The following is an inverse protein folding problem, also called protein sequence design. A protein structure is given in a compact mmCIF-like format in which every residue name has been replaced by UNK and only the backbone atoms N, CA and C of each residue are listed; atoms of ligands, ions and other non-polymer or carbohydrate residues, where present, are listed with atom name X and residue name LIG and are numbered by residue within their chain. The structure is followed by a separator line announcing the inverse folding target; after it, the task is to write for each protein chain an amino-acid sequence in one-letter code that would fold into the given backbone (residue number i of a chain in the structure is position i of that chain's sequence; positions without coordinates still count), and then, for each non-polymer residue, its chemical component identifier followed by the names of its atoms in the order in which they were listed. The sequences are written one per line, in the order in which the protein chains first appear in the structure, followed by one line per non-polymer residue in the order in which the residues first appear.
data_IF_888278582968
#
_entry.id   IF_888278582968
#
_cell.length_a   1.000
_cell.length_b   1.000
_cell.length_c   1.000
_cell.angle_alpha   90.00
_cell.angle_beta   90.00
_cell.angle_gamma   90.00
#
_symmetry.space_group_name_H-M   'P 1'
#
loop_
_entity.id
_entity.type
_entity.pdbx_description
1 polymer ?
#
# COMPACT_ATOMS: atom_id res chain seq x y z
N UNK A 1 33.22 4.94 5.99
CA UNK A 1 31.96 4.52 5.49
C UNK A 1 31.21 3.46 5.97
N UNK A 2 30.10 3.28 6.73
CA UNK A 2 29.63 1.84 7.32
C UNK A 2 28.72 2.09 6.04
N UNK A 3 28.56 0.79 4.97
CA UNK A 3 27.23 0.85 3.89
C UNK A 3 26.26 0.61 5.01
N UNK A 4 25.08 1.14 4.52
CA UNK A 4 23.70 0.88 4.71
C UNK A 4 23.35 0.05 4.76
N UNK A 5 22.97 -1.14 5.64
CA UNK A 5 22.40 -2.27 5.75
C UNK A 5 21.29 -2.54 4.87
N UNK A 6 21.84 -3.54 3.56
CA UNK A 6 21.03 -3.68 2.91
C UNK A 6 19.44 -4.49 3.28
N UNK A 7 18.58 -3.19 2.44
CA UNK A 7 17.07 -3.68 2.59
C UNK A 7 16.89 -4.68 1.74
N UNK A 8 16.07 -5.79 2.04
CA UNK A 8 15.47 -6.99 1.38
C UNK A 8 13.55 -7.23 1.75
N UNK A 9 13.19 -6.53 0.75
CA UNK A 9 11.68 -6.64 0.63
C UNK A 9 11.07 -8.12 0.22
N UNK A 10 10.76 -8.79 1.09
CA UNK A 10 9.89 -9.90 0.77
C UNK A 10 8.49 -10.29 0.94
N UNK A 11 7.56 -10.91 -0.07
CA UNK A 11 6.66 -11.47 -0.44
C UNK A 11 6.40 -11.73 0.92
N UNK A 12 5.43 -12.59 1.50
CA UNK A 12 4.79 -13.61 2.53
C UNK A 12 4.43 -14.46 1.54
N UNK A 13 4.05 -15.31 0.92
CA UNK A 13 3.78 -16.24 0.24
C UNK A 13 2.78 -17.05 1.45
N UNK A 14 1.32 -17.29 1.04
CA UNK A 14 0.68 -16.96 -0.11
C UNK A 14 -0.53 -15.52 0.37
N UNK A 15 0.38 -14.78 1.67
CA UNK A 15 -0.63 -13.67 2.15
C UNK A 15 -0.20 -12.18 1.29
N UNK A 16 -1.05 -11.38 1.18
CA UNK A 16 -1.26 -10.18 0.92
C UNK A 16 -0.31 -9.39 2.11
N UNK A 17 1.11 -9.55 1.91
CA UNK A 17 1.80 -8.91 3.21
C UNK A 17 3.14 -9.15 3.26
N UNK A 18 3.91 -8.43 3.65
CA UNK A 18 5.46 -7.78 2.72
C UNK A 18 6.50 -8.29 3.73
N UNK A 19 7.21 -8.23 4.04
CA UNK A 19 8.36 -8.67 5.29
C UNK A 19 9.87 -7.30 4.50
N UNK A 20 9.97 -6.77 5.48
CA UNK A 20 10.90 -5.50 5.17
C UNK A 20 12.18 -6.52 6.18
N UNK A 21 13.26 -6.46 5.41
CA UNK A 21 14.41 -6.88 6.68
C UNK A 21 15.45 -6.00 6.50
N UNK A 22 15.95 -5.30 7.75
CA UNK A 22 17.01 -3.97 7.57
C UNK A 22 18.04 -4.52 8.96
N UNK A 23 19.14 -4.73 8.40
CA UNK A 23 19.98 -5.41 9.34
C UNK A 23 19.65 -6.68 9.94
N UNK A 24 19.58 -5.93 11.37
CA UNK A 24 18.38 -7.31 12.34
C UNK A 24 17.20 -7.67 12.48
N UNK A 25 16.72 -6.19 11.54
CA UNK A 25 15.13 -5.82 12.30
C UNK A 25 14.19 -6.43 10.57
N UNK A 26 13.33 -6.86 11.77
CA UNK A 26 11.91 -7.79 10.55
C UNK A 26 11.21 -6.50 10.90
N UNK A 27 10.43 -5.80 10.06
CA UNK A 27 9.22 -5.55 9.48
C UNK A 27 7.97 -5.71 9.07
N UNK A 28 6.96 -6.48 9.44
CA UNK A 28 6.02 -6.80 8.63
C UNK A 28 4.81 -6.13 8.23
N UNK A 29 4.71 -5.61 6.98
CA UNK A 29 3.57 -4.72 6.28
C UNK A 29 2.51 -5.40 5.25
N UNK A 30 1.28 -5.02 6.06
CA UNK A 30 0.27 -5.30 5.47
C UNK A 30 -0.48 -3.65 5.46
N UNK A 31 -1.59 -3.94 4.28
CA UNK A 31 -2.26 -2.82 4.18
C UNK A 31 -3.92 -3.07 3.64
N UNK A 32 -4.83 -2.00 3.52
CA UNK A 32 -5.85 -2.32 3.63
C UNK A 32 -6.46 -3.00 4.36
N UNK A 33 -6.82 -3.20 5.36
CA UNK A 33 -7.56 -3.82 6.28
C UNK A 33 -9.24 -3.63 6.34
N UNK A 34 -9.84 -2.70 6.07
CA UNK A 34 -11.12 -2.20 6.29
C UNK A 34 -12.18 -3.11 6.81
N UNK A 35 -11.80 -2.80 8.56
CA UNK A 35 -12.75 -3.42 9.58
C UNK A 35 -14.10 -2.45 9.41
N UNK A 36 -15.10 -3.17 9.68
CA UNK A 36 -16.63 -2.95 9.43
C UNK A 36 -17.31 -3.03 8.34
N UNK A 37 -16.63 -3.29 7.00
CA UNK A 37 -17.10 -3.15 5.56
C UNK A 37 -18.60 -3.73 5.64
N UNK A 38 -18.10 -4.84 6.52
CA UNK A 38 -19.57 -5.48 6.34
C UNK A 38 -20.93 -4.87 6.87
N UNK A 39 -21.26 -3.93 7.19
CA UNK A 39 -22.25 -3.07 7.23
C UNK A 39 -22.62 -2.21 6.33
N UNK A 40 -21.95 -2.08 5.33
CA UNK A 40 -22.27 -1.17 4.36
C UNK A 40 -23.01 -2.33 3.56
N UNK A 41 -22.96 -3.57 3.42
CA UNK A 41 -23.53 -4.77 2.81
C UNK A 41 -25.12 -5.12 3.76
N UNK A 42 -25.10 -4.89 4.98
CA UNK A 42 -26.29 -4.80 5.75
C UNK A 42 -27.32 -3.49 5.30
N UNK A 43 -26.75 -2.67 4.88
CA UNK A 43 -27.22 -1.23 4.65
C UNK A 43 -28.08 -1.74 3.18
N UNK A 44 -27.72 -2.36 2.59
CA UNK A 44 -28.24 -2.93 0.96
C UNK A 44 -29.38 -4.63 1.35
N UNK A 45 -29.26 -4.82 2.23
CA UNK A 45 -30.05 -6.07 2.84
C UNK A 45 -29.26 -7.68 2.85
N UNK A 46 -27.81 -7.46 2.74
CA UNK A 46 -26.96 -8.32 2.36
C UNK A 46 -26.50 -8.43 3.61
N UNK A 47 -26.59 -9.54 4.68
CA UNK A 47 -26.22 -9.79 6.41
C UNK A 47 -24.77 -10.76 6.07
N UNK A 48 -23.66 -9.83 6.24
CA UNK A 48 -22.38 -10.77 6.44
C UNK A 48 -22.14 -10.76 7.94
N UNK A 49 -21.92 -11.80 8.34
CA UNK A 49 -21.32 -11.87 9.83
C UNK A 49 -19.34 -11.09 9.69
N UNK A 50 -19.59 -10.22 11.17
CA UNK A 50 -18.15 -9.27 11.12
C UNK A 50 -17.13 -10.43 10.70
N UNK A 51 -16.03 -10.14 9.85
CA UNK A 51 -14.81 -11.12 9.57
C UNK A 51 -13.97 -10.27 9.77
N UNK A 52 -13.79 -9.86 11.10
CA UNK A 52 -12.92 -8.67 12.02
C UNK A 52 -11.90 -10.74 12.79
N UNK A 53 -12.95 -11.46 13.03
CA UNK A 53 -12.01 -12.59 13.85
C UNK A 53 -11.02 -13.38 12.95
N UNK A 54 -11.92 -13.20 11.49
CA UNK A 54 -10.89 -13.88 10.65
C UNK A 54 -9.46 -13.31 10.29
N UNK A 55 -10.04 -12.13 10.14
CA UNK A 55 -8.74 -11.07 9.30
C UNK A 55 -7.42 -11.05 10.58
N UNK A 56 -8.11 -10.75 12.10
CA UNK A 56 -7.23 -11.15 13.18
C UNK A 56 -6.33 -12.26 13.44
N UNK A 57 -6.91 -13.91 13.27
CA UNK A 57 -6.31 -14.97 12.87
C UNK A 57 -5.47 -15.07 11.94
N UNK A 58 -5.91 -14.31 10.78
CA UNK A 58 -5.05 -14.88 9.30
C UNK A 58 -3.43 -13.83 9.53
N UNK A 59 -3.34 -12.61 10.38
CA UNK A 59 -2.16 -11.91 11.02
C UNK A 59 -1.76 -12.16 11.56
N UNK A 60 -2.44 -13.05 13.05
CA UNK A 60 -1.44 -13.85 14.22
C UNK A 60 -0.90 -14.70 13.24
N UNK A 61 -1.85 -15.60 12.50
CA UNK A 61 -0.59 -16.94 12.08
C UNK A 61 0.41 -16.16 11.09
N UNK A 62 0.59 -15.45 10.70
CA UNK A 62 1.52 -14.55 9.76
C UNK A 62 2.35 -14.15 10.64
N UNK A 63 2.62 -13.24 11.68
CA UNK A 63 3.50 -12.88 12.89
C UNK A 63 3.65 -14.11 13.28
N UNK A 64 3.24 -15.44 13.39
CA UNK A 64 3.88 -16.42 14.57
C UNK A 64 4.82 -17.09 13.19
N UNK A 65 4.71 -16.74 11.83
CA UNK A 65 5.56 -17.26 10.95
C UNK A 65 6.65 -16.75 11.02
N UNK A 66 6.69 -15.70 10.90
CA UNK A 66 7.67 -14.51 10.48
C UNK A 66 8.35 -14.04 11.84
N UNK A 67 7.76 -13.71 12.89
CA UNK A 67 8.41 -13.44 13.83
C UNK A 67 8.43 -12.31 13.83
N UNK A 68 7.73 -10.93 13.24
CA UNK A 68 8.75 -9.76 13.51
C UNK A 68 8.91 -9.20 14.39
N UNK A 69 9.70 -7.96 14.45
CA UNK A 69 9.85 -7.02 15.58
C UNK A 69 8.76 -6.10 15.76
N UNK A 70 8.69 -5.57 14.13
CA UNK A 70 7.19 -4.59 14.39
C UNK A 70 6.16 -4.28 13.14
N UNK A 71 4.89 -4.84 13.37
CA UNK A 71 3.69 -4.48 12.55
C UNK A 71 3.70 -3.53 12.41
N UNK A 72 3.52 -2.82 10.63
CA UNK A 72 3.36 -1.76 10.13
C UNK A 72 1.79 -1.89 8.88
N UNK A 73 1.15 -1.09 9.34
CA UNK A 73 -0.33 -0.68 8.64
C UNK A 73 -0.10 0.56 8.02
N UNK A 74 -0.55 -0.09 6.64
CA UNK A 74 -0.43 1.22 5.57
C UNK A 74 -1.87 1.16 5.54
N UNK A 75 -2.95 2.39 6.16
CA UNK A 75 -3.99 2.35 6.61
C UNK A 75 -5.03 1.97 5.76
N UNK A 76 -6.35 2.56 5.59
CA UNK A 76 -7.32 1.81 5.50
C UNK A 76 -7.86 0.93 6.50
N UNK A 77 -7.61 1.34 8.06
CA UNK A 77 -7.96 0.53 8.78
C UNK A 77 -9.64 -0.07 9.21
N UNK A 78 -10.26 1.09 9.38
CA UNK A 78 -11.32 1.26 9.77
C UNK A 78 -12.49 1.33 7.83
N UNK A 79 -13.58 1.16 7.46
CA UNK A 79 -13.84 1.09 6.44
C UNK A 79 -14.98 2.73 5.45
N UNK A 80 -15.64 3.26 7.07
CA UNK A 80 -16.61 4.34 7.22
C UNK A 80 -15.19 5.32 6.77
N UNK A 81 -15.39 6.15 5.65
CA UNK A 81 -14.62 7.63 5.36
C UNK A 81 -15.48 8.67 6.39
N UNK A 82 -16.82 8.94 6.49
CA UNK A 82 -17.42 10.64 6.84
C UNK A 82 -17.31 10.08 8.54
N UNK A 83 -17.62 8.81 9.42
CA UNK A 83 -17.75 9.00 10.43
C UNK A 83 -17.31 7.38 11.01
N UNK A 84 -17.70 7.14 12.38
CA UNK A 84 -17.34 6.11 12.89
C UNK A 84 -18.42 5.22 13.04
N UNK A 85 -18.57 3.68 12.45
CA UNK A 85 -19.64 3.24 12.95
C UNK A 85 -19.63 2.52 14.17
N UNK A 86 -20.79 1.83 14.91
CA UNK A 86 -20.94 0.81 15.68
C UNK A 86 -19.83 -0.15 16.12
N UNK A 87 -20.07 -1.08 15.10
CA UNK A 87 -19.12 -1.79 14.42
C UNK A 87 -17.90 -1.63 14.55
N UNK A 88 -17.37 -0.47 13.96
CA UNK A 88 -15.64 -0.13 14.53
C UNK A 88 -15.36 0.61 15.60
N UNK A 89 -16.19 1.31 16.44
CA UNK A 89 -16.20 1.20 17.53
C UNK A 89 -15.81 -0.20 18.13
N UNK A 90 -16.67 -1.36 17.89
CA UNK A 90 -16.36 -2.25 18.43
C UNK A 90 -14.91 -3.25 17.88
N UNK A 91 -14.71 -3.42 16.83
CA UNK A 91 -13.93 -4.29 16.36
C UNK A 91 -12.72 -3.84 16.47
N UNK A 92 -12.27 -2.44 15.91
CA UNK A 92 -10.55 -1.77 15.61
C UNK A 92 -10.20 -2.15 17.33
N UNK A 93 -10.68 -1.35 18.23
CA UNK A 93 -10.04 -1.86 19.40
C UNK A 93 -10.19 -3.07 19.57
N UNK A 94 -10.55 -4.04 19.62
CA UNK A 94 -10.49 -5.83 20.01
C UNK A 94 -9.69 -5.76 18.88
N UNK A 95 -9.79 -5.55 18.30
CA UNK A 95 -8.26 -6.14 16.63
C UNK A 95 -6.56 -6.00 17.25
N UNK A 96 -7.02 -4.84 18.01
CA UNK A 96 -5.57 -3.68 18.19
C UNK A 96 -5.07 -4.59 19.70
N UNK A 97 -6.06 -4.17 20.30
CA UNK A 97 -5.41 -5.11 21.60
C UNK A 97 -4.97 -6.79 21.48
N UNK A 98 -6.01 -7.62 20.77
CA UNK A 98 -5.21 -8.82 20.41
C UNK A 98 -3.76 -8.85 19.95
N UNK A 99 -3.90 -7.86 19.10
CA UNK A 99 -2.24 -7.71 18.12
C UNK A 99 -1.59 -7.72 19.41
N UNK A 100 -1.19 -6.33 20.32
CA UNK A 100 -0.77 -6.15 20.94
C UNK A 100 0.22 -7.49 22.33
N UNK A 101 -1.10 -8.25 22.02
CA UNK A 101 -0.89 -9.30 23.12
C UNK A 101 0.07 -10.23 22.24
N UNK A 102 0.48 -10.05 21.06
CA UNK A 102 1.81 -10.91 19.86
C UNK A 102 2.65 -9.98 19.43
N UNK A 103 2.44 -8.73 19.30
CA UNK A 103 3.44 -7.86 19.00
C UNK A 103 3.57 -6.63 19.76
N UNK A 104 4.81 -6.64 20.08
CA UNK A 104 4.75 -5.31 21.02
C UNK A 104 4.91 -3.70 20.40
N UNK A 105 5.27 -4.19 19.09
CA UNK A 105 5.78 -3.00 17.80
C UNK A 105 4.59 -2.86 16.82
N UNK A 106 3.26 -1.84 17.08
CA UNK A 106 2.79 -2.08 15.98
C UNK A 106 2.75 -0.31 15.71
N UNK A 107 2.75 0.00 14.02
CA UNK A 107 2.95 1.34 13.21
C UNK A 107 1.37 1.42 12.41
N UNK A 108 1.32 2.32 12.57
CA UNK A 108 -0.25 2.85 11.96
C UNK A 108 0.12 3.91 10.85
N UNK A 109 -0.06 3.94 9.14
CA UNK A 109 0.01 4.96 8.66
C UNK A 109 -1.29 5.49 8.20
N UNK A 110 -1.78 6.28 8.23
CA UNK A 110 -3.30 6.67 8.08
C UNK A 110 -3.59 6.80 6.41
N UNK A 111 -4.85 5.96 6.32
CA UNK A 111 -4.90 5.86 4.71
C UNK A 111 -6.39 7.23 4.73
N UNK A 112 -7.22 7.05 3.59
CA UNK A 112 -8.34 8.10 3.52
C UNK A 112 -9.63 7.46 4.16
N UNK A 113 -9.65 6.61 4.87
CA UNK A 113 -10.29 5.81 6.08
C UNK A 113 -10.22 5.92 6.97
N UNK A 114 -9.52 6.56 7.28
CA UNK A 114 -8.67 6.21 8.58
C UNK A 114 -9.17 7.48 9.28
N UNK A 115 -9.87 8.81 8.71
CA UNK A 115 -10.28 10.03 9.99
C UNK A 115 -10.83 9.95 11.01
N UNK A 116 -9.68 10.31 12.14
CA UNK A 116 -10.19 9.89 13.77
C UNK A 116 -9.74 8.70 14.24
N UNK A 117 -8.95 7.96 13.39
CA UNK A 117 -8.41 6.63 13.36
C UNK A 117 -8.00 6.53 15.32
N UNK A 118 -7.30 7.74 15.61
CA UNK A 118 -7.11 7.79 16.90
C UNK A 118 -7.58 7.22 18.41
N UNK A 119 -8.94 7.99 18.40
CA UNK A 119 -9.84 7.08 19.31
C UNK A 119 -10.12 5.75 18.95
N UNK A 120 -9.82 5.09 18.33
CA UNK A 120 -10.54 3.68 18.22
C UNK A 120 -9.01 2.46 18.81
N UNK A 121 -7.60 3.43 18.48
CA UNK A 121 -6.72 2.71 19.15
C UNK A 121 -6.33 2.74 20.23
N UNK A 122 -6.01 1.58 21.04
CA UNK A 122 -5.23 1.22 22.18
C UNK A 122 -4.46 1.91 22.53
N UNK A 123 -3.45 1.94 23.66
CA UNK A 123 -2.64 2.90 23.87
C UNK A 123 -1.58 1.42 23.47
N UNK A 124 -0.28 2.03 22.96
CA UNK A 124 1.07 1.39 22.46
C UNK A 124 0.60 0.55 20.75
N UNK A 125 -0.12 1.68 20.59
CA UNK A 125 -0.66 1.63 19.07
C UNK A 125 0.05 2.85 18.47
N UNK A 126 1.72 3.05 17.68
CA UNK A 126 1.84 4.22 16.97
C UNK A 126 1.27 4.64 16.00
N UNK A 127 0.29 6.10 16.05
CA UNK A 127 -0.07 6.60 14.57
C UNK A 127 1.11 7.50 13.62
N UNK A 128 1.68 7.16 12.80
CA UNK A 128 2.51 7.88 12.12
C UNK A 128 2.05 8.95 11.04
N UNK A 129 2.59 9.94 10.83
CA UNK A 129 2.46 10.96 9.79
C UNK A 129 1.56 10.14 8.44
N UNK A 130 0.63 10.71 7.84
CA UNK A 130 -0.01 10.09 6.82
C UNK A 130 0.75 10.22 5.59
N UNK A 131 1.88 10.93 5.68
CA UNK A 131 2.59 11.01 4.46
C UNK A 131 3.84 10.08 4.11
N UNK A 132 3.94 9.14 5.05
CA UNK A 132 4.46 8.06 5.40
C UNK A 132 5.70 8.39 6.13
N UNK A 133 6.56 6.92 6.29
CA UNK A 133 7.82 6.84 7.03
C UNK A 133 9.08 5.87 6.22
N UNK A 134 9.80 5.99 6.32
CA UNK A 134 10.92 5.49 5.98
C UNK A 134 11.14 3.94 7.06
N UNK A 135 11.02 2.59 6.47
CA UNK A 135 11.64 1.54 7.39
C UNK A 135 12.88 0.90 6.85
N UNK A 136 14.20 0.84 6.81
CA UNK A 136 15.28 0.19 6.65
C UNK A 136 15.47 1.21 4.73
N UNK A 137 15.49 0.80 3.55
CA UNK A 137 15.64 2.10 2.80
C UNK A 137 14.79 2.04 2.23
N UNK A 138 13.00 1.56 2.73
CA UNK A 138 11.93 1.70 1.73
C UNK A 138 11.19 2.89 2.41
N UNK A 139 10.61 3.17 1.51
CA UNK A 139 9.29 4.61 1.79
C UNK A 139 8.11 4.03 1.58
N UNK A 140 7.27 4.20 2.96
CA UNK A 140 6.07 3.25 3.04
C UNK A 140 4.82 4.67 3.22
N UNK A 141 3.83 4.75 2.73
CA UNK A 141 2.72 5.45 2.64
C UNK A 141 1.71 4.80 2.50
N UNK A 142 0.36 5.38 2.70
CA UNK A 142 -0.88 4.58 1.71
C UNK A 142 -1.25 4.60 0.27
N UNK A 143 -0.92 5.81 0.12
CA UNK A 143 -0.71 6.28 -1.51
C UNK A 143 -1.69 7.16 -1.99
N UNK A 144 -2.73 7.43 -0.97
CA UNK A 144 -4.12 8.48 -1.27
C UNK A 144 -3.41 9.91 -1.30
N UNK A 145 -2.33 10.25 -0.36
CA UNK A 145 -1.67 11.50 -0.47
C UNK A 145 -0.29 11.78 -1.16
N UNK A 146 0.11 12.97 -1.08
CA UNK A 146 1.76 12.75 -1.17
C UNK A 146 2.88 12.78 -0.39
N UNK A 147 3.81 11.51 -1.32
CA UNK A 147 4.56 11.55 0.30
C UNK A 147 5.34 12.08 1.03
N UNK A 148 5.99 12.05 2.45
CA UNK A 148 6.86 13.15 2.78
C UNK A 148 8.26 13.05 2.00
N UNK A 149 8.43 14.27 1.92
CA UNK A 149 9.92 14.67 0.69
C UNK A 149 11.14 13.71 1.61
N UNK A 150 10.93 13.15 2.26
CA UNK A 150 12.08 12.33 2.80
C UNK A 150 12.61 10.98 1.94
N UNK A 151 10.50 10.27 1.78
CA UNK A 151 10.85 9.11 0.93
C UNK A 151 11.35 9.41 -0.08
N UNK A 152 11.87 10.28 -0.74
CA UNK A 152 12.30 10.11 -2.24
C UNK A 152 13.92 9.84 -1.87
N UNK A 153 14.69 9.73 -0.91
CA UNK A 153 15.77 9.33 -0.30
C UNK A 153 15.98 7.61 -0.52
N UNK A 154 14.72 6.97 -0.47
CA UNK A 154 14.47 5.76 -0.47
C UNK A 154 14.58 5.07 -2.31
N UNK A 155 15.33 3.96 -2.11
CA UNK A 155 15.00 3.14 -3.34
C UNK A 155 13.34 2.74 -4.15
N UNK A 156 13.00 1.94 -3.02
CA UNK A 156 11.79 1.63 -3.32
C UNK A 156 10.55 2.55 -2.45
N UNK A 157 9.41 3.03 -3.17
CA UNK A 157 8.31 3.05 -2.72
C UNK A 157 7.12 1.98 -2.78
N UNK A 158 6.86 1.98 -1.48
CA UNK A 158 5.63 1.19 -1.32
C UNK A 158 4.36 1.84 -0.50
N UNK A 159 3.23 1.54 -1.14
CA UNK A 159 1.78 1.94 -1.00
C UNK A 159 0.99 0.82 -0.99
N UNK A 160 -0.48 0.86 -0.41
CA UNK A 160 -1.56 0.52 -0.52
C UNK A 160 -2.57 0.98 -1.51
N UNK A 161 -4.08 1.13 -0.96
CA UNK A 161 -5.01 2.28 -1.57
C UNK A 161 -5.65 1.72 -2.68
N UNK A 162 -5.07 0.84 -3.51
CA UNK A 162 -5.23 0.80 -5.07
C UNK A 162 -5.84 -0.65 -4.45
N UNK A 163 -5.77 -1.53 -4.05
CA UNK A 163 -6.45 -2.84 -3.91
C UNK A 163 -5.99 -3.80 -5.41
N UNK A 164 -4.97 -3.97 -6.07
CA UNK A 164 -4.72 -3.97 -7.28
C UNK A 164 -5.01 -5.86 -7.05
N UNK A 165 -5.93 -6.13 -8.87
CA UNK A 165 -6.54 -7.50 -8.96
C UNK A 165 -6.13 -7.58 -10.51
N UNK A 166 -6.27 -8.77 -10.68
CA UNK A 166 -6.36 -9.34 -12.34
C UNK A 166 -7.40 -10.29 -12.61
N UNK A 167 -8.49 -10.39 -13.48
CA UNK A 167 -8.99 -10.74 -13.82
C UNK A 167 -9.07 -11.38 -15.23
N UNK A 168 -9.20 -12.84 -15.24
CA UNK A 168 -9.09 -13.47 -16.50
C UNK A 168 -10.32 -14.44 -16.56
N UNK A 169 -10.45 -14.20 -18.00
CA UNK A 169 -11.87 -14.90 -18.61
C UNK A 169 -10.86 -16.82 -19.01
N UNK A 170 -11.48 -18.09 -18.33
CA UNK A 170 -11.20 -19.40 -19.07
C UNK A 170 -12.00 -19.54 -20.22
N UNK A 171 -11.30 -20.65 -20.89
CA UNK A 171 -12.33 -20.93 -22.26
C UNK A 171 -13.78 -21.12 -22.00
N UNK A 172 -14.21 -21.32 -21.37
CA UNK A 172 -15.87 -21.41 -21.03
C UNK A 172 -16.82 -20.28 -20.59
N UNK A 173 -15.79 -18.80 -20.97
CA UNK A 173 -16.20 -17.54 -20.20
C UNK A 173 -16.26 -17.42 -18.45
N UNK A 174 -16.05 -18.17 -17.80
CA UNK A 174 -16.08 -17.62 -16.36
C UNK A 174 -14.87 -16.50 -16.62
N UNK A 175 -15.04 -16.14 -15.13
CA UNK A 175 -14.07 -14.74 -14.53
C UNK A 175 -13.91 -15.49 -13.23
N UNK A 176 -12.05 -15.68 -13.39
CA UNK A 176 -11.52 -15.33 -12.41
C UNK A 176 -10.72 -14.46 -12.03
N UNK A 177 -10.91 -13.61 -10.56
CA UNK A 177 -9.85 -12.92 -10.11
C UNK A 177 -9.24 -12.85 -9.03
N UNK A 178 -8.01 -12.60 -9.21
CA UNK A 178 -7.02 -12.46 -8.40
C UNK A 178 -6.57 -11.44 -7.94
N UNK A 179 -5.84 -11.69 -6.42
CA UNK A 179 -5.22 -10.00 -5.54
C UNK A 179 -3.82 -10.21 -6.40
N UNK A 180 -2.92 -9.38 -6.82
CA UNK A 180 -2.17 -9.14 -7.08
C UNK A 180 -0.76 -7.82 -6.58
N UNK A 181 0.08 -8.21 -6.46
CA UNK A 181 1.83 -7.28 -6.28
C UNK A 181 1.72 -6.50 -7.53
N UNK A 182 2.13 -5.16 -7.65
CA UNK A 182 2.47 -4.51 -8.76
C UNK A 182 3.41 -3.45 -8.79
N UNK A 183 4.40 -4.28 -9.29
CA UNK A 183 6.02 -3.53 -9.11
C UNK A 183 5.89 -2.24 -10.58
N UNK A 184 6.24 -1.19 -10.31
CA UNK A 184 6.43 -0.17 -11.19
C UNK A 184 7.62 0.71 -11.59
N UNK A 185 8.40 0.54 -12.31
CA UNK A 185 9.09 1.53 -12.57
C UNK A 185 9.37 2.99 -12.12
N UNK A 186 10.19 3.74 -11.88
CA UNK A 186 9.53 5.02 -11.60
C UNK A 186 10.42 5.97 -12.35
N UNK A 187 10.28 7.19 -12.87
CA UNK A 187 10.91 8.11 -13.58
C UNK A 187 11.21 9.19 -12.43
N UNK A 188 12.05 8.75 -12.12
CA UNK A 188 12.71 9.59 -10.84
C UNK A 188 12.69 11.27 -10.88
N UNK A 189 13.20 12.06 -11.72
CA UNK A 189 13.21 13.43 -12.07
C UNK A 189 11.86 13.83 -11.71
N UNK A 190 10.78 13.39 -12.81
CA UNK A 190 9.37 14.31 -12.61
C UNK A 190 9.22 13.64 -11.77
N UNK A 191 9.27 12.24 -10.78
CA UNK A 191 8.34 12.47 -9.48
C UNK A 191 9.10 13.32 -8.41
N UNK A 192 10.64 13.72 -8.44
CA UNK A 192 11.03 14.58 -7.34
C UNK A 192 10.60 16.30 -8.17
N UNK A 193 10.46 16.34 -9.28
CA UNK A 193 9.81 17.90 -9.92
C UNK A 193 8.48 17.72 -9.42
N UNK A 194 7.89 16.77 -8.93
CA UNK A 194 6.06 16.94 -8.98
C UNK A 194 5.59 16.44 -7.27
N UNK A 195 6.96 16.48 -6.84
CA UNK A 195 6.71 16.34 -5.02
C UNK A 195 7.30 17.90 -4.55
N UNK A 196 8.31 17.75 -5.39
CA UNK A 196 8.83 19.29 -5.01
C UNK A 196 7.59 20.78 -5.17
N UNK A 197 6.87 20.61 -6.28
CA UNK A 197 5.62 21.40 -6.60
C UNK A 197 4.65 20.98 -5.67
N UNK A 198 4.32 20.24 -5.30
CA UNK A 198 3.24 19.79 -4.27
C UNK A 198 3.72 20.55 -3.02
N UNK A 199 5.02 20.39 -2.68
CA UNK A 199 5.28 21.35 -1.13
C UNK A 199 5.65 22.84 -1.47
N UNK A 200 5.32 23.26 -2.35
CA UNK A 200 5.11 24.78 -3.44
C UNK A 200 6.94 25.14 -3.49
N UNK A 201 7.61 24.19 -3.89
CA UNK A 201 8.81 24.73 -4.18
C UNK A 201 8.82 25.10 -5.60
N UNK A 202 9.19 26.38 -5.98
CA UNK A 202 9.13 27.05 -7.13
C UNK A 202 10.26 26.66 -8.18
N UNK A 203 9.89 26.15 -9.34
CA UNK A 203 10.88 25.23 -10.33
C UNK A 203 10.29 25.88 -11.41
N UNK A 204 11.52 26.40 -12.31
CA UNK A 204 11.80 26.43 -13.45
C UNK A 204 11.74 25.58 -14.52
N UNK A 205 11.53 26.10 -15.56
CA UNK A 205 11.31 24.87 -16.81
C UNK A 205 12.28 23.85 -16.77
N UNK A 206 13.72 24.78 -16.91
CA UNK A 206 15.50 24.21 -17.28
C UNK A 206 15.91 23.92 -15.71
N UNK A 207 15.35 23.55 -14.29
CA UNK A 207 16.06 23.43 -13.50
C UNK A 207 16.03 21.83 -13.15
N UNK A 208 17.12 21.89 -12.90
CA UNK A 208 17.15 20.58 -12.48
C UNK A 208 16.97 19.70 -11.15
N UNK A 209 15.42 19.10 -10.63
CA UNK A 209 14.72 18.71 -9.65
C UNK A 209 15.56 18.28 -8.53
N UNK A 210 16.46 17.16 -8.92
CA UNK A 210 17.20 16.25 -8.05
C UNK A 210 18.31 17.33 -7.80
N UNK A 211 18.90 18.31 -7.91
CA UNK A 211 19.97 19.42 -7.74
C UNK A 211 19.40 19.92 -6.76
N UNK A 212 17.85 20.59 -6.55
CA UNK A 212 16.98 21.21 -5.83
C UNK A 212 16.69 20.70 -4.62
N UNK A 213 16.46 19.31 -4.68
CA UNK A 213 16.07 18.24 -3.68
C UNK A 213 17.45 18.42 -2.98
N UNK A 214 18.62 18.11 -3.32
CA UNK A 214 19.64 18.34 -2.73
C UNK A 214 20.41 19.17 -1.46
N UNK A 215 20.10 20.56 -2.79
CA UNK A 215 20.34 21.33 -2.13
C UNK A 215 19.90 22.49 -0.84
N UNK A 216 18.29 22.26 -0.78
CA UNK A 216 17.67 22.74 -0.09
C UNK A 216 17.02 21.72 1.29
N UNK A 217 17.28 20.29 1.20
CA UNK A 217 16.41 19.26 1.96
C UNK A 217 17.62 17.96 2.45
N UNK A 218 19.09 18.30 1.66
CA UNK A 218 19.95 17.50 1.67
C UNK A 218 19.49 16.02 1.58
N UNK A 219 18.62 15.68 0.56
CA UNK A 219 18.50 14.37 0.42
C UNK A 219 18.90 13.59 -1.11
N UNK A 220 19.38 12.54 -1.00
CA UNK A 220 20.15 12.06 -2.02
C UNK A 220 18.85 11.21 -2.87
N UNK A 221 18.45 11.74 -4.12
CA UNK A 221 16.97 10.97 -4.66
C UNK A 221 17.64 9.64 -5.64
N UNK A 222 16.89 8.57 -4.71
CA UNK A 222 17.05 7.25 -5.36
C UNK A 222 16.42 6.12 -5.24
N UNK A 223 14.92 7.16 -5.71
CA UNK A 223 13.72 6.05 -6.24
C UNK A 223 13.54 5.67 -7.16
N UNK A 224 13.78 4.26 -7.61
CA UNK A 224 13.88 3.54 -8.60
C UNK A 224 12.26 2.89 -9.03
N UNK A 225 11.90 2.22 -8.17
CA UNK A 225 10.26 1.48 -7.89
C UNK A 225 9.47 1.94 -6.90
N UNK A 226 8.12 1.91 -7.12
CA UNK A 226 6.88 1.91 -6.89
C UNK A 226 6.04 0.39 -6.11
N UNK A 227 5.79 -0.28 -5.27
CA UNK A 227 5.43 -1.14 -5.24
C UNK A 227 4.10 -0.90 -4.31
N UNK A 228 2.96 -1.45 -5.39
CA UNK A 228 1.45 -1.16 -4.71
C UNK A 228 1.46 -2.82 -4.18
N UNK A 229 0.91 -2.81 -2.96
CA UNK A 229 0.31 -3.81 -2.07
C UNK A 229 -1.07 -4.60 -2.42
N UNK A 230 -1.35 -5.68 -2.48
CA UNK A 230 -2.64 -6.19 -2.20
C UNK A 230 -3.23 -6.03 -0.98
N UNK A 231 -4.52 -5.88 -1.36
CA UNK A 231 -5.33 -5.65 0.70
C UNK A 231 -5.25 -6.82 1.13
N UNK A 232 -5.65 -6.54 2.13
CA UNK A 232 -5.29 -7.38 3.65
C UNK A 232 -6.61 -8.33 3.42
N UNK A 233 -7.22 -7.79 2.98
CA UNK A 233 -9.30 -7.97 3.60
C UNK A 233 -9.31 -8.30 1.70
N UNK A 234 -9.41 -9.98 2.18
CA UNK A 234 -9.78 -10.55 0.83
C UNK A 234 -11.17 -10.43 -0.20
N UNK A 235 -11.57 -10.18 0.78
CA UNK A 235 -13.49 -9.68 0.57
C UNK A 235 -14.07 -8.67 -0.15
N UNK A 236 -12.62 -7.50 -0.34
CA UNK A 236 -13.20 -6.29 -0.64
C UNK A 236 -13.14 -6.32 -1.99
N UNK A 237 -12.76 -7.62 -2.73
CA UNK A 237 -13.09 -7.36 -4.24
C UNK A 237 -11.90 -6.92 -5.19
N UNK A 238 -11.62 -6.03 -4.79
CA UNK A 238 -10.28 -5.32 -5.25
C UNK A 238 -10.42 -4.63 -6.93
N UNK A 239 -9.95 -3.95 -7.58
CA UNK A 239 -9.99 -3.33 -8.74
C UNK A 239 -8.87 -4.27 -9.78
N UNK A 240 -9.96 -4.51 -10.88
CA UNK A 240 -9.19 -5.40 -11.83
C UNK A 240 -8.47 -4.33 -12.76
N UNK A 241 -7.12 -4.29 -12.93
CA UNK A 241 -5.66 -3.77 -12.99
C UNK A 241 -5.69 -3.95 -15.01
N UNK A 242 -6.08 -4.98 -15.09
CA UNK A 242 -5.71 -5.59 -17.07
C UNK A 242 -6.82 -5.33 -17.27
N UNK A 243 -8.41 -4.59 -17.18
CA UNK A 243 -9.30 -4.42 -17.71
C UNK A 243 -9.10 -3.50 -19.00
N UNK A 244 -9.01 -4.30 -20.48
CA UNK A 244 -9.00 -3.52 -21.55
C UNK A 244 -10.07 -2.40 -21.27
N UNK A 245 -9.24 -0.77 -21.45
CA UNK A 245 -9.91 0.28 -21.64
C UNK A 245 -9.71 0.43 -23.16
N UNK A 246 -10.87 1.36 -24.29
CA UNK A 246 -10.90 1.26 -25.13
C UNK A 246 -9.87 2.75 -25.38
N UNK A 247 -9.31 2.89 -24.50
CA UNK A 247 -8.43 4.17 -24.54
C UNK A 247 -7.48 3.90 -23.36
N UNK A 248 -5.83 4.14 -23.28
CA UNK A 248 -4.87 4.63 -22.90
C UNK A 248 -5.24 5.41 -21.30
N UNK A 249 -5.66 6.77 -21.43
CA UNK A 249 -6.12 7.05 -20.77
C UNK A 249 -7.01 6.79 -19.32
N UNK A 250 -8.17 5.61 -19.54
CA UNK A 250 -8.82 4.45 -18.38
C UNK A 250 -7.98 3.75 -18.31
N UNK A 251 -6.79 3.36 -18.86
CA UNK A 251 -5.82 2.44 -17.49
C UNK A 251 -5.55 3.32 -16.61
N UNK A 252 -5.09 4.65 -16.70
CA UNK A 252 -4.68 5.69 -15.32
C UNK A 252 -5.85 5.97 -14.65
N UNK A 253 -6.77 5.92 -14.74
CA UNK A 253 -7.89 6.23 -14.02
C UNK A 253 -8.44 5.14 -12.58
N UNK A 254 -7.71 4.26 -12.90
CA UNK A 254 -8.06 3.39 -12.10
C UNK A 254 -6.97 3.30 -10.93
N UNK A 255 -5.88 3.76 -11.58
CA UNK A 255 -4.99 3.76 -10.53
C UNK A 255 -5.11 5.45 -9.95
N UNK A 256 -5.80 5.21 -8.72
CA UNK A 256 -5.80 7.03 -8.04
C UNK A 256 -4.52 7.10 -7.01
N UNK A 257 -4.77 8.07 -6.63
CA UNK A 257 -3.09 8.63 -5.71
C UNK A 257 -2.45 9.97 -6.37
N UNK A 258 -1.45 10.31 -5.93
CA UNK A 258 -1.39 11.95 -6.78
C UNK A 258 0.05 11.14 -7.30
N UNK A 259 0.76 10.25 -6.71
CA UNK A 259 2.16 9.67 -7.39
C UNK A 259 2.04 8.87 -8.84
N UNK A 260 0.89 8.23 -8.61
CA UNK A 260 0.23 7.42 -9.67
C UNK A 260 0.20 8.34 -10.76
N UNK A 261 -0.73 9.43 -10.73
CA UNK A 261 -1.43 10.48 -11.40
C UNK A 261 0.07 11.09 -12.16
N UNK A 262 0.86 11.25 -11.38
CA UNK A 262 2.12 12.35 -11.74
C UNK A 262 2.60 12.26 -12.86
N UNK A 263 2.46 11.06 -13.68
CA UNK A 263 3.36 10.39 -14.78
C UNK A 263 4.64 10.06 -14.23
N UNK A 264 4.99 10.10 -13.68
CA UNK A 264 6.52 9.19 -13.00
C UNK A 264 6.40 8.06 -12.75
N UNK A 265 5.61 7.37 -12.83
CA UNK A 265 5.50 5.72 -13.00
C UNK A 265 5.06 5.34 -14.18
N UNK A 266 5.95 4.44 -15.04
CA UNK A 266 5.88 3.84 -15.48
C UNK A 266 5.12 2.61 -15.69
N UNK A 267 3.67 2.87 -15.58
CA UNK A 267 2.34 1.60 -15.31
C UNK A 267 2.51 0.50 -16.58
N UNK A 268 2.95 0.99 -18.29
CA UNK A 268 3.34 0.39 -19.18
C UNK A 268 4.07 -0.84 -18.75
N UNK A 269 5.52 -0.72 -17.96
CA UNK A 269 5.97 -1.84 -18.15
C UNK A 269 5.78 -2.14 -16.45
N UNK A 270 4.92 -2.06 -15.45
CA UNK A 270 4.59 -2.73 -14.56
C UNK A 270 4.58 -4.12 -14.43
N UNK A 271 5.51 -4.87 -13.39
CA UNK A 271 5.36 -6.43 -13.38
C UNK A 271 4.22 -6.33 -12.45
N UNK A 272 3.44 -7.51 -12.52
CA UNK A 272 2.61 -7.91 -12.06
C UNK A 272 3.10 -9.52 -11.58
N UNK A 273 2.30 -10.02 -10.47
CA UNK A 273 3.17 -11.06 -9.25
C UNK A 273 1.84 -11.57 -8.56
N UNK A 274 1.37 -12.88 -8.56
CA UNK A 274 0.58 -13.29 -7.60
C UNK A 274 1.08 -13.52 -6.26
N UNK A 275 0.03 -13.40 -5.09
CA UNK A 275 0.16 -13.71 -3.94
C UNK A 275 1.64 -15.19 -3.66
N UNK A 276 1.81 -16.04 -4.35
CA UNK A 276 2.48 -16.71 -4.49
C UNK A 276 3.74 -16.50 -5.08
N UNK A 277 3.98 -15.14 -5.64
CA UNK A 277 5.01 -14.45 -5.93
C UNK A 277 5.24 -15.28 -7.91
N UNK A 278 4.26 -15.96 -8.25
CA UNK A 278 4.31 -16.32 -9.64
C UNK A 278 4.67 -14.75 -10.69
N UNK A 279 5.04 -14.50 -11.07
CA UNK A 279 5.28 -13.46 -12.26
C UNK A 279 4.23 -14.26 -13.79
N UNK A 280 3.23 -12.45 -13.79
CA UNK A 280 2.53 -13.25 -14.74
C UNK A 280 2.36 -12.60 -15.60
N UNK A 281 3.46 -11.26 -16.06
CA UNK A 281 3.44 -10.44 -17.14
C UNK A 281 3.50 -8.87 -16.74
N UNK A 282 3.70 -8.17 -17.78
CA UNK A 282 3.64 -6.77 -17.31
C UNK A 282 2.22 -6.11 -17.58
N UNK A 283 1.74 -4.93 -16.93
CA UNK A 283 0.35 -5.01 -17.41
C UNK A 283 0.31 -4.14 -18.79
N UNK A 284 0.74 -3.81 -19.17
CA UNK A 284 0.64 -3.48 -20.72
C UNK A 284 0.13 -5.15 -21.64
N UNK A 285 1.22 -6.08 -21.25
CA UNK A 285 0.59 -7.40 -21.77
C UNK A 285 -0.56 -7.90 -21.15
N UNK A 286 -0.76 -7.96 -20.34
CA UNK A 286 -1.85 -8.20 -19.57
C UNK A 286 -3.00 -7.85 -19.75
N UNK A 287 -3.11 -6.05 -20.23
CA UNK A 287 -4.53 -5.60 -21.09
C UNK A 287 -4.64 -5.92 -22.37
N UNK A 288 -4.04 -6.61 -23.11
CA UNK A 288 -4.22 -7.59 -24.60
C UNK A 288 -4.82 -8.89 -24.79
N UNK A 289 -4.76 -9.23 -23.34
CA UNK A 289 -5.14 -11.03 -23.14
C UNK A 289 -7.26 -10.44 -23.18
N UNK A 290 -7.49 -9.61 -22.77
CA UNK A 290 -8.65 -9.66 -22.35
C UNK A 290 -9.81 -9.72 -24.16
#
# INVERSE_FOLDING_TARGET
MSEEPRTLLKPVSPYPALLIESGSEKFLTISDIHLGWEANLAGEGVHVPSQTNKLLRRLERIISLVKPDCLTILGDIKHTIEKIELEEWRDVPIFFESLLRKISCIKVIPGNHDGNIEVLLPEGVEVAPQQGIVIGGAGLFHGHTWPDIKLLGCETLIIGHIHPTVTFKDPMGFRITSQVWVRAPCDRPTLVRSTLKHYNVRLKRDDDPEEILRAKFSIEPKVRSLIVMPSFNDFLGGRAINRASISRDVIFKDFIGPVLRSGSVDLERAEIYLLDGTFIGTLNKLSMLE
#
